data_IF_432230714759
#
_entry.id   IF_432230714759
#
_cell.length_a   1.000
_cell.length_b   1.000
_cell.length_c   1.000
_cell.angle_alpha   90.00
_cell.angle_beta   90.00
_cell.angle_gamma   90.00
#
_symmetry.space_group_name_H-M   'P 1'
#
loop_
_entity.id
_entity.type
_entity.pdbx_description
1 polymer ?
#
# COMPACT_ATOMS: atom_id res chain seq x y z
N UNK A 1 29.67 -7.05 1.87
CA UNK A 1 29.06 -6.61 3.02
C UNK A 1 27.46 -6.13 2.88
N UNK A 2 26.76 -5.80 3.86
CA UNK A 2 25.20 -5.63 3.76
C UNK A 2 25.63 -3.69 4.03
N UNK A 3 25.25 -3.01 2.49
CA UNK A 3 25.62 -1.66 2.21
C UNK A 3 23.87 -1.76 3.45
N UNK A 4 24.21 -0.65 4.24
CA UNK A 4 23.49 -0.34 4.34
C UNK A 4 22.35 1.01 3.91
N UNK A 5 22.10 0.68 3.41
CA UNK A 5 20.85 2.17 2.53
C UNK A 5 20.13 2.68 3.09
N UNK A 6 19.89 3.83 3.30
CA UNK A 6 19.13 4.38 4.50
C UNK A 6 17.91 5.01 3.39
N UNK A 7 16.89 4.09 3.44
CA UNK A 7 15.48 4.42 2.72
C UNK A 7 14.93 6.24 2.97
N UNK A 8 15.14 6.91 1.58
CA UNK A 8 14.31 7.88 2.02
C UNK A 8 12.86 7.61 1.69
N UNK A 9 12.02 9.04 1.89
CA UNK A 9 10.42 8.51 1.82
C UNK A 9 10.19 8.68 0.11
N UNK A 10 11.17 9.08 -0.73
CA UNK A 10 10.81 9.37 -1.85
C UNK A 10 11.20 7.81 -2.59
N UNK A 11 11.68 6.37 -2.34
CA UNK A 11 12.00 5.11 -2.34
C UNK A 11 10.77 4.74 -1.90
N UNK A 12 10.32 5.36 -0.77
CA UNK A 12 9.40 4.11 0.00
C UNK A 12 7.83 4.32 -0.66
N UNK A 13 8.40 6.11 -1.37
CA UNK A 13 6.35 6.13 -1.99
C UNK A 13 6.80 5.29 -3.13
N UNK A 14 7.96 5.33 -4.06
CA UNK A 14 7.97 4.54 -5.48
C UNK A 14 7.68 3.26 -4.89
N UNK A 15 8.06 2.45 -4.00
CA UNK A 15 8.15 0.89 -3.87
C UNK A 15 6.32 0.83 -3.50
N UNK A 16 5.59 1.82 -2.76
CA UNK A 16 4.00 1.50 -2.43
C UNK A 16 3.65 1.99 -4.11
N UNK A 17 3.87 3.02 -4.94
CA UNK A 17 3.62 3.40 -5.97
C UNK A 17 3.63 1.96 -7.30
N UNK A 18 4.78 1.52 -6.97
CA UNK A 18 5.24 -0.08 -8.08
C UNK A 18 4.48 -0.76 -8.20
N UNK A 19 3.88 -0.68 -6.54
CA UNK A 19 3.17 -2.26 -5.94
C UNK A 19 1.78 -1.88 -6.23
N UNK A 20 1.36 -0.69 -6.24
CA UNK A 20 -0.28 0.07 -6.76
C UNK A 20 -0.12 -0.75 -8.72
N UNK A 21 0.79 -0.30 -9.06
CA UNK A 21 0.81 -1.06 -10.97
C UNK A 21 0.91 -2.35 -11.07
N UNK A 22 2.13 -2.93 -10.40
CA UNK A 22 2.66 -4.09 -11.10
C UNK A 22 2.48 -5.04 -9.33
N UNK A 23 1.70 -5.40 -8.78
CA UNK A 23 1.68 -5.86 -7.66
C UNK A 23 2.55 -6.42 -6.69
N UNK A 24 3.13 -7.97 -6.79
CA UNK A 24 4.23 -8.45 -6.70
C UNK A 24 5.28 -8.63 -7.41
N UNK A 25 5.45 -7.73 -8.11
CA UNK A 25 6.06 -8.36 -9.55
C UNK A 25 7.39 -7.31 -9.11
N UNK A 26 7.96 -7.57 -8.47
CA UNK A 26 9.31 -6.79 -8.05
C UNK A 26 10.40 -6.64 -8.62
N UNK A 27 10.43 -7.63 -9.70
CA UNK A 27 11.48 -7.32 -10.85
C UNK A 27 11.08 -5.91 -11.52
N UNK A 28 9.78 -5.80 -12.12
CA UNK A 28 9.24 -4.70 -12.78
C UNK A 28 8.91 -3.46 -11.65
N UNK A 29 8.97 -3.60 -10.92
CA UNK A 29 9.01 -2.46 -9.67
C UNK A 29 10.53 -1.68 -9.29
N UNK A 30 11.54 -2.77 -9.29
CA UNK A 30 13.07 -2.38 -9.47
C UNK A 30 13.41 -1.75 -10.80
N UNK A 31 12.78 -2.24 -11.58
CA UNK A 31 13.46 -1.94 -13.21
C UNK A 31 13.14 -0.66 -13.19
N UNK A 32 11.32 -0.13 -13.00
CA UNK A 32 10.75 1.38 -13.20
C UNK A 32 11.41 2.12 -12.38
N UNK A 33 10.84 2.06 -11.00
CA UNK A 33 11.08 2.61 -9.77
C UNK A 33 12.62 2.71 -8.99
N UNK A 34 13.31 1.73 -8.66
CA UNK A 34 14.41 1.81 -8.14
C UNK A 34 15.50 0.98 -9.21
N UNK A 35 15.87 1.42 -9.82
CA UNK A 35 17.52 0.78 -11.03
C UNK A 35 18.33 0.55 -9.92
N UNK A 36 18.71 0.82 -9.09
CA UNK A 36 20.34 1.51 -8.47
C UNK A 36 19.62 0.34 -6.98
N UNK A 37 18.36 -0.51 -6.86
CA UNK A 37 18.63 -1.15 -6.04
C UNK A 37 18.48 -3.12 -6.40
N UNK A 38 19.30 -3.88 -5.58
CA UNK A 38 18.36 -5.27 -6.40
C UNK A 38 17.04 -5.53 -5.70
N UNK A 39 16.70 -6.33 -6.70
CA UNK A 39 15.13 -7.02 -6.12
C UNK A 39 15.06 -7.72 -4.88
N UNK A 40 16.04 -8.23 -4.14
CA UNK A 40 16.17 -8.71 -2.85
C UNK A 40 15.83 -7.37 -1.79
N UNK A 41 16.77 -6.05 -2.05
CA UNK A 41 16.40 -4.97 -1.36
C UNK A 41 15.00 -4.31 -1.60
N UNK A 42 14.60 -4.37 -2.11
CA UNK A 42 12.93 -3.86 -2.86
C UNK A 42 11.62 -4.54 -1.77
N UNK A 43 12.29 -5.72 -2.15
CA UNK A 43 11.38 -6.93 -1.43
C UNK A 43 11.70 -6.93 -0.07
N UNK A 44 12.58 -7.04 0.61
CA UNK A 44 12.83 -6.91 1.99
C UNK A 44 12.06 -5.62 2.56
N UNK A 45 12.12 -4.65 1.76
CA UNK A 45 12.20 -3.25 1.99
C UNK A 45 10.51 -3.11 2.17
N UNK A 46 10.02 -3.81 1.23
CA UNK A 46 8.34 -3.42 1.08
C UNK A 46 7.51 -4.73 2.45
N UNK A 47 8.18 -6.05 2.65
CA UNK A 47 7.84 -6.38 3.99
C UNK A 47 8.06 -5.99 5.26
N UNK A 48 9.10 -5.12 5.73
CA UNK A 48 9.62 -4.25 6.61
C UNK A 48 8.12 -3.41 6.70
N UNK A 49 8.14 -2.21 5.61
CA UNK A 49 6.70 -1.46 5.70
C UNK A 49 5.42 -2.41 6.00
N UNK A 50 5.09 -3.29 5.47
CA UNK A 50 4.32 -3.97 6.14
C UNK A 50 3.79 -4.96 7.24
N UNK A 51 5.15 -4.88 7.68
CA UNK A 51 5.52 -5.36 9.51
C UNK A 51 5.03 -4.68 10.14
N UNK A 52 5.43 -2.87 9.50
CA UNK A 52 5.31 -2.15 10.52
C UNK A 52 3.93 -1.06 10.53
N UNK A 53 2.97 -1.30 9.67
CA UNK A 53 1.65 -0.96 9.45
C UNK A 53 1.91 -0.08 8.22
N UNK A 54 2.88 0.71 7.83
CA UNK A 54 3.07 1.64 6.93
C UNK A 54 1.90 1.39 5.62
N UNK A 55 1.74 0.40 5.26
CA UNK A 55 1.18 -0.23 4.40
C UNK A 55 -0.46 -0.22 4.22
N UNK A 56 -0.72 0.02 5.33
CA UNK A 56 -2.60 -0.36 5.77
C UNK A 56 -3.46 1.07 5.88
N UNK A 57 -2.52 2.09 5.63
CA UNK A 57 -3.35 3.54 6.13
C UNK A 57 -3.77 3.71 4.42
N UNK A 58 -3.54 3.42 3.03
CA UNK A 58 -3.28 4.33 1.68
C UNK A 58 -4.63 3.21 0.95
N UNK A 59 -5.15 2.39 1.31
CA UNK A 59 -6.03 1.49 0.73
C UNK A 59 -7.21 1.40 1.29
N UNK A 60 -7.91 2.15 2.02
CA UNK A 60 -9.81 2.26 2.31
C UNK A 60 -10.06 3.10 1.72
N UNK A 61 -10.82 3.83 0.94
CA UNK A 61 -11.97 4.89 0.85
C UNK A 61 -13.27 4.03 1.58
N UNK A 62 -12.74 4.30 3.11
CA UNK A 62 -13.74 4.01 3.65
C UNK A 62 -14.66 5.11 4.00
N UNK A 63 -15.73 5.40 2.76
CA UNK A 63 -16.79 6.59 2.62
C UNK A 63 -17.91 5.27 2.20
N UNK A 64 -18.25 3.94 2.95
CA UNK A 64 -20.03 4.18 3.30
C UNK A 64 -20.02 4.99 4.70
N UNK A 65 -20.13 6.12 4.37
CA UNK A 65 -20.42 7.19 5.57
C UNK A 65 -21.59 6.54 6.31
N UNK A 66 -21.34 6.13 7.77
CA UNK A 66 -22.19 6.32 8.52
C UNK A 66 -23.69 6.36 8.32
N UNK A 67 -23.81 7.77 7.38
CA UNK A 67 -25.40 8.14 6.82
C UNK A 67 -25.33 7.01 6.35
N UNK A 68 -25.07 6.38 5.17
CA UNK A 68 -26.08 5.77 3.92
C UNK A 68 -26.00 4.88 4.96
N UNK A 69 -25.74 3.88 5.92
CA UNK A 69 -25.99 2.54 6.46
C UNK A 69 -26.94 3.19 7.94
N UNK A 70 -27.15 4.80 7.84
CA UNK A 70 -28.67 4.92 9.21
C UNK A 70 -29.80 4.61 7.77
N UNK A 71 -29.50 5.40 6.57
CA UNK A 71 -30.34 5.72 5.65
C UNK A 71 -31.22 4.48 5.39
N UNK A 72 -30.18 3.45 4.85
CA UNK A 72 -30.43 2.01 4.60
C UNK A 72 -31.24 1.14 5.72
N UNK A 73 -30.61 1.84 6.86
CA UNK A 73 -31.75 1.33 8.20
C UNK A 73 -33.34 1.67 8.25
N UNK A 74 -33.05 2.67 7.70
CA UNK A 74 -34.97 3.40 8.24
C UNK A 74 -35.04 3.23 6.96
N UNK A 75 -34.62 2.58 5.63
CA UNK A 75 -35.63 2.35 4.40
C UNK A 75 -35.95 1.02 4.90
N UNK A 76 -35.25 -0.43 5.60
CA UNK A 76 -35.79 -1.12 5.86
C UNK A 76 -36.73 -1.19 7.33
N UNK A 77 -36.56 -0.39 8.09
CA UNK A 77 -37.96 -0.19 8.70
C UNK A 77 -38.86 0.45 8.59
N UNK A 78 -39.34 1.03 7.46
CA UNK A 78 -40.47 1.36 6.56
C UNK A 78 -41.24 -0.09 6.02
N UNK A 79 -40.60 -1.15 6.16
CA UNK A 79 -41.22 -1.98 5.33
C UNK A 79 -41.62 -3.62 6.25
N UNK A 80 -41.93 -3.03 7.56
CA UNK A 80 -42.02 -4.11 8.42
C UNK A 80 -43.71 -3.12 9.01
#
# INVERSE_FOLDING_TARGET
>A
MPEYHVWTQKEEDAIIQGHSHYYNNYKKIQQNFLQYMTIVQVKNKFYKMKSEGKLAEKQIPSSTSFSMLEELVAILKQFQ
#
